data_IF_075462408038
#
_entry.id   IF_075462408038
#
_cell.length_a   1.000
_cell.length_b   1.000
_cell.length_c   1.000
_cell.angle_alpha   90.00
_cell.angle_beta   90.00
_cell.angle_gamma   90.00
#
_symmetry.space_group_name_H-M   'P 1'
#
loop_
_entity.id
_entity.type
_entity.pdbx_description
1 polymer ?
#
# COMPACT_ATOMS: atom_id res chain seq x y z
N UNK A 1 -20.38 25.66 -4.80
CA UNK A 1 -21.09 24.82 -4.00
C UNK A 1 -20.55 23.83 -3.26
N UNK A 2 -21.07 23.89 -2.01
CA UNK A 2 -19.93 23.12 -0.46
C UNK A 2 -20.83 21.68 -0.79
N UNK A 3 -19.45 21.10 -0.49
CA UNK A 3 -19.65 19.69 -0.42
C UNK A 3 -19.21 18.98 0.62
N UNK A 4 -19.62 18.14 1.44
CA UNK A 4 -19.54 17.31 2.47
C UNK A 4 -18.81 16.18 2.57
N UNK A 5 -17.97 15.50 2.57
CA UNK A 5 -17.44 13.91 2.28
C UNK A 5 -17.78 13.47 4.14
N UNK A 6 -18.53 12.49 3.72
CA UNK A 6 -18.73 11.94 5.17
C UNK A 6 -18.38 10.67 5.72
N UNK A 7 -18.07 10.13 6.36
CA UNK A 7 -17.32 8.72 6.66
C UNK A 7 -15.92 8.53 6.83
N UNK A 8 -14.93 9.78 6.57
CA UNK A 8 -13.33 9.26 6.48
C UNK A 8 -13.12 9.05 7.45
N UNK A 9 -12.35 7.99 7.40
CA UNK A 9 -11.65 7.23 8.26
C UNK A 9 -9.90 7.46 8.72
N UNK A 10 -9.29 7.76 7.07
CA UNK A 10 -7.87 7.85 7.16
C UNK A 10 -7.39 8.97 6.69
N UNK A 11 -6.39 9.44 7.16
CA UNK A 11 -5.65 10.81 6.69
C UNK A 11 -4.95 10.51 5.07
N UNK A 12 -5.11 9.82 4.38
CA UNK A 12 -4.43 10.03 2.93
C UNK A 12 -5.88 10.23 2.43
N UNK A 13 -7.05 9.62 2.80
CA UNK A 13 -8.42 10.07 2.18
C UNK A 13 -8.95 11.20 2.43
N UNK A 14 -8.57 12.36 3.51
CA UNK A 14 -8.64 13.31 3.84
C UNK A 14 -7.68 14.39 2.96
N UNK A 15 -6.58 14.13 2.53
CA UNK A 15 -5.51 14.58 0.98
C UNK A 15 -6.70 14.29 -0.10
N UNK A 16 -6.73 13.26 -0.35
CA UNK A 16 -7.24 12.82 -1.45
C UNK A 16 -8.70 13.24 -1.62
N UNK A 17 -9.82 13.68 -0.79
CA UNK A 17 -11.08 14.57 -0.52
C UNK A 17 -10.68 15.68 -0.69
N UNK A 18 -9.55 16.36 -0.41
CA UNK A 18 -9.59 18.18 -0.14
C UNK A 18 -8.79 18.38 -1.95
N UNK A 19 -8.23 17.54 -2.58
CA UNK A 19 -7.77 17.29 -3.96
C UNK A 19 -8.88 17.53 -4.95
N UNK A 20 -10.12 16.88 -4.36
CA UNK A 20 -11.61 16.53 -5.63
C UNK A 20 -12.24 17.68 -4.81
N UNK A 21 -11.83 18.98 -4.33
CA UNK A 21 -12.70 19.92 -4.08
C UNK A 21 -14.07 20.36 -2.81
N UNK A 22 -14.09 18.66 -2.13
CA UNK A 22 -14.71 18.88 -0.98
C UNK A 22 -14.43 20.16 0.03
N UNK A 23 -15.40 21.04 0.26
CA UNK A 23 -15.32 21.97 1.40
C UNK A 23 -15.53 21.54 2.75
N UNK A 24 -15.98 20.04 2.86
CA UNK A 24 -15.98 20.14 4.29
C UNK A 24 -15.78 18.28 4.96
N UNK A 25 -15.27 17.97 6.07
CA UNK A 25 -14.76 16.48 6.18
C UNK A 25 -15.21 16.06 7.17
N UNK A 26 -16.04 14.68 7.28
CA UNK A 26 -16.45 14.13 8.70
C UNK A 26 -16.13 12.83 8.24
N UNK A 27 -15.06 12.13 9.61
CA UNK A 27 -15.34 10.81 9.96
C UNK A 27 -14.86 11.16 11.30
N UNK A 28 -14.62 9.44 11.60
CA UNK A 28 -13.30 9.13 12.31
C UNK A 28 -12.02 9.25 12.66
N UNK A 29 -11.77 9.78 11.21
CA UNK A 29 -10.20 10.63 10.83
C UNK A 29 -9.99 11.71 12.16
N UNK A 30 -10.74 12.11 12.39
CA UNK A 30 -11.32 13.46 13.08
C UNK A 30 -11.77 12.88 14.97
N UNK A 31 -12.28 11.48 14.81
CA UNK A 31 -12.42 11.25 16.47
C UNK A 31 -13.48 9.89 16.24
N UNK A 32 -13.79 9.56 16.85
CA UNK A 32 -15.19 8.30 17.38
C UNK A 32 -16.29 9.49 17.68
N UNK A 33 -17.57 9.27 17.86
CA UNK A 33 -18.51 9.73 18.51
C UNK A 33 -18.13 9.83 20.15
N UNK A 34 -18.11 11.09 20.53
CA UNK A 34 -17.64 11.56 22.08
C UNK A 34 -18.60 12.26 23.13
N UNK A 35 -18.63 12.46 24.07
CA UNK A 35 -19.52 12.86 24.87
C UNK A 35 -18.86 14.68 24.56
N UNK A 36 -20.20 15.28 24.92
CA UNK A 36 -20.03 17.19 24.54
C UNK A 36 -18.92 17.62 25.61
N UNK A 37 -18.48 17.29 27.13
CA UNK A 37 -17.49 17.82 27.47
C UNK A 37 -15.79 17.10 27.17
N UNK A 38 -16.18 16.08 26.34
CA UNK A 38 -14.75 15.56 25.57
C UNK A 38 -14.69 16.43 24.16
N UNK A 39 -15.56 16.89 23.49
CA UNK A 39 -15.29 17.34 22.19
C UNK A 39 -14.87 18.95 22.60
N UNK A 40 -15.26 19.47 23.67
CA UNK A 40 -14.85 20.85 24.05
C UNK A 40 -13.52 20.86 24.87
N UNK A 41 -13.40 19.58 25.16
CA UNK A 41 -11.72 19.98 25.83
C UNK A 41 -10.41 19.14 24.74
N UNK A 42 -11.29 18.33 23.86
CA UNK A 42 -10.09 18.15 22.50
C UNK A 42 -10.14 19.28 21.62
N UNK A 43 -11.60 19.95 21.36
CA UNK A 43 -11.07 21.55 20.50
C UNK A 43 -10.51 22.54 21.26
N UNK A 44 -10.61 22.68 22.61
CA UNK A 44 -9.90 23.54 23.57
C UNK A 44 -8.27 23.41 23.28
N UNK A 45 -7.84 22.03 23.75
CA UNK A 45 -6.94 21.25 23.51
C UNK A 45 -5.96 21.73 22.25
N UNK A 46 -7.04 21.99 21.13
CA UNK A 46 -6.13 22.29 19.63
C UNK A 46 -6.67 23.29 19.24
N UNK A 47 -7.02 24.84 19.93
CA UNK A 47 -7.38 26.15 19.62
C UNK A 47 -8.32 26.28 18.23
N UNK A 48 -8.99 25.05 18.59
CA UNK A 48 -10.63 24.87 17.99
C UNK A 48 -10.63 23.89 16.57
N UNK A 49 -9.22 23.36 16.27
CA UNK A 49 -9.00 22.35 15.05
C UNK A 49 -9.23 20.86 15.35
N UNK A 50 -9.63 20.97 14.23
CA UNK A 50 -10.15 18.87 14.15
C UNK A 50 -8.37 18.66 13.55
N UNK A 51 -7.84 17.63 13.97
CA UNK A 51 -6.61 16.87 13.77
C UNK A 51 -6.88 15.97 13.47
N UNK A 52 -6.70 15.28 12.35
CA UNK A 52 -6.86 14.26 11.63
C UNK A 52 -5.61 13.11 12.39
N UNK A 53 -6.55 11.98 13.10
CA UNK A 53 -5.71 11.26 14.32
C UNK A 53 -5.71 9.56 13.98
N UNK A 54 -6.48 9.28 12.60
CA UNK A 54 -6.84 8.34 12.11
C UNK A 54 -5.47 7.73 11.79
N UNK A 55 -5.47 6.21 10.97
CA UNK A 55 -4.76 5.38 10.36
C UNK A 55 -4.17 6.13 9.03
N UNK A 56 -3.08 6.58 9.10
CA UNK A 56 -2.17 7.11 7.86
C UNK A 56 -2.40 6.67 6.81
N UNK A 57 -2.90 5.44 6.17
CA UNK A 57 -3.16 5.15 5.19
C UNK A 57 -4.34 4.12 5.17
N UNK A 58 -5.33 4.00 4.19
CA UNK A 58 -6.14 2.45 3.99
C UNK A 58 -5.64 1.86 3.24
N UNK A 59 -5.08 0.92 3.27
CA UNK A 59 -4.75 -0.07 2.83
C UNK A 59 -5.51 -1.80 2.91
N UNK A 60 -5.47 -1.68 1.41
CA UNK A 60 -5.96 -3.56 1.40
C UNK A 60 -5.03 -4.45 2.28
N UNK A 61 -5.59 -5.15 3.08
CA UNK A 61 -5.49 -6.69 3.61
C UNK A 61 -4.02 -6.99 2.89
N UNK A 62 -3.58 -7.67 3.40
CA UNK A 62 -1.55 -8.17 2.64
C UNK A 62 -1.91 -9.13 3.68
N UNK A 63 -2.15 -10.52 2.68
CA UNK A 63 -1.81 -12.09 3.37
C UNK A 63 -0.14 -12.30 3.24
N UNK A 64 0.28 -13.06 4.45
CA UNK A 64 1.51 -12.96 4.74
C UNK A 64 1.47 -14.61 3.78
N UNK A 65 2.61 -14.35 2.68
CA UNK A 65 3.04 -15.96 2.31
C UNK A 65 4.57 -15.36 2.24
N UNK A 66 5.31 -16.69 1.27
CA UNK A 66 6.33 -16.93 1.13
C UNK A 66 6.91 -17.83 -0.09
N UNK A 67 6.73 -16.83 -0.83
CA UNK A 67 6.97 -17.26 -2.15
C UNK A 67 7.94 -17.01 -2.98
N UNK A 68 8.49 -17.55 -3.97
CA UNK A 68 9.46 -17.60 -4.98
C UNK A 68 8.94 -16.75 -5.42
N UNK A 69 9.55 -15.84 -6.37
CA UNK A 69 9.28 -15.14 -7.21
C UNK A 69 10.51 -14.53 -8.61
N UNK A 70 10.26 -13.89 -9.29
CA UNK A 70 11.08 -13.04 -10.35
C UNK A 70 11.03 -12.36 -11.02
N UNK A 71 11.61 -11.05 -10.60
CA UNK A 71 11.49 -9.59 -11.27
C UNK A 71 12.36 -9.32 -12.80
N UNK A 72 11.69 -8.86 -13.68
CA UNK A 72 12.53 -8.63 -14.68
C UNK A 72 13.04 -6.42 -14.30
N UNK A 73 13.89 -6.33 -14.44
CA UNK A 73 14.46 -4.61 -14.02
C UNK A 73 15.52 -4.46 -15.34
N UNK A 74 14.79 -3.59 -16.15
CA UNK A 74 15.40 -3.58 -17.40
C UNK A 74 15.90 -4.62 -18.39
N UNK A 75 15.26 -5.52 -18.42
CA UNK A 75 15.46 -6.74 -19.17
C UNK A 75 16.26 -7.53 -18.36
N UNK A 76 17.02 -7.56 -17.26
CA UNK A 76 17.62 -8.55 -15.88
C UNK A 76 16.95 -8.90 -15.07
N UNK A 77 16.50 -10.18 -15.18
CA UNK A 77 16.20 -11.06 -14.49
C UNK A 77 17.25 -11.53 -13.09
N UNK A 78 16.05 -11.30 -11.98
CA UNK A 78 16.62 -11.56 -10.51
C UNK A 78 15.63 -12.42 -9.50
N UNK A 79 15.51 -13.71 -8.98
CA UNK A 79 15.04 -13.90 -8.19
C UNK A 79 14.78 -13.71 -6.80
N UNK A 80 13.16 -13.07 -6.32
CA UNK A 80 13.36 -12.71 -5.59
C UNK A 80 11.81 -13.19 -4.58
N UNK A 81 11.78 -13.08 -3.23
CA UNK A 81 10.65 -13.46 -2.15
C UNK A 81 9.67 -13.02 -1.88
N UNK A 82 8.43 -12.91 -1.93
CA UNK A 82 7.27 -12.49 -2.10
C UNK A 82 6.71 -12.85 -0.41
N UNK A 83 6.99 -11.81 0.73
CA UNK A 83 6.42 -11.98 2.00
C UNK A 83 5.64 -11.65 2.87
N UNK A 84 4.73 -10.41 1.63
CA UNK A 84 3.05 -10.29 1.75
C UNK A 84 3.02 -9.65 0.24
N UNK A 85 1.59 -9.80 0.33
CA UNK A 85 0.96 -9.67 -0.80
C UNK A 85 -0.97 -8.77 -0.61
N UNK A 86 -0.96 -7.81 -1.75
CA UNK A 86 -2.58 -8.00 -1.61
C UNK A 86 -2.96 -7.45 -2.92
N UNK A 87 -4.00 -7.28 -3.19
CA UNK A 87 -4.62 -6.98 -4.37
C UNK A 87 -3.74 -5.82 -5.50
N UNK A 88 -3.52 -4.81 -4.71
CA UNK A 88 -2.63 -3.82 -5.43
C UNK A 88 -1.01 -3.88 -4.79
N UNK A 89 -0.41 -4.49 -4.93
CA UNK A 89 1.18 -4.85 -4.29
C UNK A 89 1.34 -5.56 -3.47
N UNK A 90 3.04 -5.95 -3.24
CA UNK A 90 3.57 -7.07 -2.52
C UNK A 90 4.75 -6.43 -2.20
N UNK A 91 4.86 -7.30 -0.59
CA UNK A 91 6.36 -6.99 -0.18
C UNK A 91 7.39 -8.47 -1.14
N UNK A 92 8.65 -7.84 -1.27
CA UNK A 92 9.89 -8.34 -1.78
C UNK A 92 11.05 -8.15 -0.87
N UNK A 93 11.99 -9.40 -0.66
CA UNK A 93 12.74 -9.96 -0.01
C UNK A 93 13.58 -10.42 -1.09
N UNK A 94 15.16 -10.05 -1.13
CA UNK A 94 16.98 -10.78 -2.24
C UNK A 94 16.75 -9.71 -3.15
N UNK A 95 15.70 -8.72 -3.63
CA UNK A 95 16.37 -7.59 -4.41
C UNK A 95 17.65 -6.67 -3.86
N UNK A 96 18.84 -6.66 -4.13
CA UNK A 96 19.84 -6.29 -3.54
C UNK A 96 19.63 -4.25 -4.75
N UNK A 97 18.32 -3.54 -3.97
CA UNK A 97 18.18 -2.20 -4.18
C UNK A 97 18.49 -1.49 -3.17
N UNK A 98 20.11 -1.61 -3.22
CA UNK A 98 21.00 -0.40 -2.70
C UNK A 98 20.82 0.48 -3.18
N UNK A 99 20.19 0.76 -4.55
CA UNK A 99 20.36 1.81 -5.62
C UNK A 99 18.65 1.98 -6.85
N UNK A 100 18.21 1.07 -6.74
CA UNK A 100 16.94 0.78 -7.50
C UNK A 100 16.21 2.64 -6.87
N UNK A 101 15.97 3.24 -7.85
CA UNK A 101 15.11 4.32 -7.62
C UNK A 101 13.75 4.41 -7.45
N UNK A 102 13.00 4.86 -6.04
CA UNK A 102 11.81 4.60 -5.53
C UNK A 102 11.03 5.15 -7.28
N UNK A 103 10.00 4.73 -7.39
CA UNK A 103 9.26 5.17 -8.97
C UNK A 103 9.76 4.20 -10.13
N UNK A 104 10.70 3.28 -9.94
CA UNK A 104 11.46 2.14 -11.38
C UNK A 104 10.33 1.54 -11.43
N UNK A 105 9.93 1.10 -12.57
CA UNK A 105 9.10 -0.06 -13.09
C UNK A 105 10.25 -1.33 -13.41
N UNK A 106 9.09 -2.66 -12.84
CA UNK A 106 9.77 -3.33 -13.34
C UNK A 106 8.44 -4.80 -13.53
N UNK A 107 9.17 -6.13 -13.73
CA UNK A 107 7.91 -6.68 -14.18
C UNK A 107 8.23 -7.72 -12.83
N UNK A 108 7.00 -8.16 -12.30
CA UNK A 108 7.17 -9.62 -11.23
C UNK A 108 6.16 -10.65 -11.75
N UNK A 109 6.89 -12.07 -11.42
CA UNK A 109 6.17 -13.12 -11.67
C UNK A 109 5.07 -13.39 -11.03
N UNK A 110 4.15 -13.46 -10.77
CA UNK A 110 3.11 -13.46 -9.36
C UNK A 110 2.53 -14.83 -9.87
N UNK A 111 1.76 -15.19 -10.98
CA UNK A 111 1.21 -16.24 -11.75
C UNK A 111 2.08 -16.89 -12.48
N UNK A 112 1.99 -18.64 -12.29
CA UNK A 112 2.94 -19.67 -13.34
C UNK A 112 3.09 -19.05 -15.00
N UNK A 113 4.49 -18.26 -15.16
CA UNK A 113 4.86 -17.84 -16.39
C UNK A 113 3.87 -16.32 -16.85
N UNK A 114 3.17 -15.54 -15.83
CA UNK A 114 2.77 -14.53 -16.01
C UNK A 114 3.28 -13.57 -15.38
N UNK A 115 4.09 -12.42 -16.20
CA UNK A 115 4.93 -11.26 -15.26
C UNK A 115 4.03 -9.88 -15.32
N UNK A 116 3.94 -9.05 -14.78
CA UNK A 116 2.81 -8.25 -13.85
C UNK A 116 3.51 -6.91 -13.80
N UNK A 117 3.01 -6.17 -14.54
CA UNK A 117 3.81 -4.72 -14.06
C UNK A 117 3.40 -3.79 -12.98
N UNK A 118 4.92 -3.23 -12.19
CA UNK A 118 5.03 -2.87 -10.96
C UNK A 118 5.96 -1.40 -10.71
N UNK A 119 5.59 -0.96 -9.70
CA UNK A 119 6.93 0.25 -9.48
C UNK A 119 7.26 0.16 -8.19
N UNK A 120 8.48 0.36 -7.78
CA UNK A 120 8.87 0.52 -6.55
C UNK A 120 8.40 1.64 -5.79
N UNK A 121 7.73 1.17 -4.86
CA UNK A 121 6.97 2.52 -3.88
C UNK A 121 8.54 2.97 -2.86
N UNK A 122 9.34 1.94 -2.31
CA UNK A 122 10.59 2.14 -1.02
C UNK A 122 10.95 0.97 -1.17
N UNK A 123 12.10 1.13 -0.92
CA UNK A 123 13.23 0.07 -0.19
C UNK A 123 13.82 0.10 0.95
N UNK A 124 14.12 -0.89 1.48
CA UNK A 124 14.62 -0.49 2.94
C UNK A 124 15.32 -2.02 3.38
N UNK A 125 16.65 -2.02 3.63
CA UNK A 125 16.94 -3.37 4.76
C UNK A 125 16.94 -4.74 3.79
N UNK A 126 17.48 -4.09 2.32
CA UNK A 126 17.41 -5.24 0.84
C UNK A 126 16.01 -5.87 0.92
N UNK A 127 14.43 -5.47 0.83
CA UNK A 127 13.44 -5.46 0.81
C UNK A 127 12.92 -4.41 0.14
N UNK A 128 11.63 -4.39 -0.70
CA UNK A 128 11.06 -3.53 -1.06
C UNK A 128 9.77 -3.63 -1.21
N UNK A 129 8.52 -2.41 -1.23
CA UNK A 129 7.29 -2.45 -1.63
C UNK A 129 7.44 -2.37 -3.14
N UNK A 130 6.60 -3.10 -3.47
CA UNK A 130 5.53 -2.90 -5.10
C UNK A 130 4.51 -2.34 -5.17
N UNK A 131 3.93 -1.57 -5.96
CA UNK A 131 2.93 -1.45 -6.46
C UNK A 131 2.25 -1.49 -7.48
N UNK A 132 1.01 -2.64 -7.77
CA UNK A 132 1.02 -3.08 -8.79
C UNK A 132 0.62 -2.22 -10.10
N UNK A 133 0.71 -2.00 -11.67
CA UNK A 133 0.31 -1.31 -12.39
C UNK A 133 -1.32 -1.38 -12.45
N UNK A 134 -1.54 -2.98 -11.98
CA UNK A 134 -3.76 -3.18 -12.01
C UNK A 134 -3.62 -3.98 -11.09
N UNK A 135 -4.57 -3.86 -10.16
CA UNK A 135 -5.43 -4.85 -9.12
C UNK A 135 -5.10 -6.72 -9.50
N UNK A 136 -4.58 -7.14 -8.84
CA UNK A 136 -4.60 -8.47 -9.12
C UNK A 136 -5.71 -9.26 -7.96
N UNK A 137 -6.24 -10.17 -8.79
CA UNK A 137 -7.11 -11.40 -7.83
C UNK A 137 -6.41 -12.29 -6.89
N UNK A 138 -6.24 -11.69 -5.90
CA UNK A 138 -5.68 -12.80 -4.53
C UNK A 138 -5.89 -14.19 -4.88
N UNK A 139 -7.07 -14.68 -5.34
CA UNK A 139 -7.60 -16.04 -4.95
C UNK A 139 -6.88 -17.04 -5.90
N UNK A 140 -6.72 -16.15 -7.20
CA UNK A 140 -5.85 -16.79 -8.42
C UNK A 140 -4.25 -17.18 -7.93
N UNK A 141 -4.06 -15.94 -7.14
CA UNK A 141 -2.49 -16.21 -6.70
C UNK A 141 -1.83 -17.24 -5.81
N UNK A 142 -2.90 -17.30 -4.66
CA UNK A 142 -2.66 -18.18 -3.80
C UNK A 142 -2.94 -19.63 -3.57
N UNK A 143 -3.83 -20.07 -4.81
CA UNK A 143 -4.36 -21.94 -5.32
C UNK A 143 -3.09 -21.68 -6.59
N UNK A 144 -2.53 -21.05 -6.90
CA UNK A 144 -1.28 -21.36 -7.76
C UNK A 144 0.01 -21.58 -7.26
N UNK A 145 0.52 -22.91 -7.29
CA UNK A 145 1.70 -23.40 -6.59
C UNK A 145 3.15 -22.60 -6.93
N UNK A 146 3.48 -22.36 -5.71
CA UNK A 146 5.05 -21.64 -5.79
C UNK A 146 6.00 -22.36 -6.40
N UNK A 147 6.60 -21.66 -7.76
CA UNK A 147 7.54 -21.97 -8.74
C UNK A 147 9.16 -22.66 -7.46
N UNK A 148 9.64 -23.25 -7.72
CA UNK A 148 11.10 -23.66 -6.95
C UNK A 148 12.42 -22.64 -7.46
N UNK A 149 12.96 -22.22 -6.60
CA UNK A 149 14.32 -21.45 -7.23
C UNK A 149 15.02 -22.00 -7.71
N UNK A 150 15.92 -22.13 -8.97
CA UNK A 150 16.63 -22.69 -9.54
C UNK A 150 17.94 -22.34 -8.49
N UNK A 151 18.68 -23.34 -8.38
CA UNK A 151 20.11 -23.35 -7.73
C UNK A 151 20.68 -22.91 -9.04
N UNK A 152 21.65 -21.98 -8.82
CA UNK A 152 22.50 -21.62 -9.22
C UNK A 152 23.89 -22.50 -9.89
N UNK A 153 23.72 -22.61 -10.59
CA UNK A 153 24.97 -23.92 -11.02
C UNK A 153 26.32 -23.52 -11.16
#
# INVERSE_FOLDING_TARGET
METTAEGVEAQDEVLMIRDLGCSHIQGYVYGRPMRCTEAVAMLTARAGQAVATGVRVTRAERTKVFRPSRVSLDGVERDVRIRDISPGGAMIDGLTVDQAPIGVELLIELVENQMFAARICWAADGRAGLQFAQPLDLQRLLSTPARPLRRAM
#
